data_IF_307727119256
#
_entry.id   IF_307727119256
#
_cell.length_a   1.000
_cell.length_b   1.000
_cell.length_c   1.000
_cell.angle_alpha   90.00
_cell.angle_beta   90.00
_cell.angle_gamma   90.00
#
_symmetry.space_group_name_H-M   'P 1'
#
loop_
_entity.id
_entity.type
_entity.pdbx_description
1 polymer ?
#
# COMPACT_ATOMS: atom_id res chain seq x y z
N UNK A 1 -15.58 11.26 15.79
CA UNK A 1 -16.17 10.49 15.07
C UNK A 1 -16.34 11.53 13.84
N UNK A 2 -16.93 11.10 12.83
CA UNK A 2 -16.65 12.11 11.27
C UNK A 2 -18.01 12.47 11.62
N UNK A 3 -17.76 14.08 11.40
CA UNK A 3 -19.14 14.68 10.61
C UNK A 3 -19.92 13.96 9.08
N UNK A 4 -20.86 14.57 9.33
CA UNK A 4 -21.82 13.75 8.02
C UNK A 4 -21.14 14.12 6.94
N UNK A 5 -20.59 15.36 6.50
CA UNK A 5 -19.93 15.90 5.26
C UNK A 5 -18.66 14.86 5.06
N UNK A 6 -17.72 14.53 6.24
CA UNK A 6 -16.63 13.69 6.24
C UNK A 6 -17.22 12.10 5.90
N UNK A 7 -17.97 11.90 6.05
CA UNK A 7 -19.02 10.88 5.80
C UNK A 7 -18.94 10.41 4.40
N UNK A 8 -19.54 11.40 4.18
CA UNK A 8 -20.25 11.46 2.88
C UNK A 8 -19.23 11.50 2.08
N UNK A 9 -18.41 12.39 1.93
CA UNK A 9 -17.09 12.67 0.89
C UNK A 9 -16.48 10.97 1.16
N UNK A 10 -16.25 10.66 2.45
CA UNK A 10 -15.37 8.70 2.06
C UNK A 10 -15.66 7.85 1.57
N UNK A 11 -17.46 7.78 1.42
CA UNK A 11 -18.39 7.10 0.50
C UNK A 11 -18.00 7.11 -0.66
N UNK A 12 -17.58 8.41 -1.19
CA UNK A 12 -17.46 8.91 -2.59
C UNK A 12 -15.95 8.09 -2.64
N UNK A 13 -15.08 8.64 -1.81
CA UNK A 13 -13.90 8.17 -2.18
C UNK A 13 -13.76 6.10 -2.57
N UNK A 14 -14.58 5.84 -1.78
CA UNK A 14 -14.73 4.26 -1.43
C UNK A 14 -15.18 3.69 -3.28
N UNK A 15 -16.36 4.69 -3.17
CA UNK A 15 -16.81 4.19 -4.89
C UNK A 15 -15.83 4.36 -5.69
N UNK A 16 -14.51 4.65 -6.09
CA UNK A 16 -13.28 4.78 -6.52
C UNK A 16 -11.97 3.34 -6.58
N UNK A 17 -12.70 2.73 -5.60
CA UNK A 17 -11.56 1.77 -5.07
C UNK A 17 -12.02 0.43 -5.77
N UNK A 18 -11.77 0.31 -7.18
CA UNK A 18 -12.09 -0.83 -8.25
C UNK A 18 -11.35 -2.11 -8.06
N UNK A 19 -9.97 -1.28 -7.30
CA UNK A 19 -9.01 -2.55 -7.04
C UNK A 19 -9.06 -3.38 -5.75
N UNK A 20 -8.29 -4.25 -5.73
CA UNK A 20 -7.97 -4.82 -4.51
C UNK A 20 -6.26 -4.48 -4.05
N UNK A 21 -6.45 -4.38 -2.72
CA UNK A 21 -4.77 -4.78 -2.26
C UNK A 21 -4.72 -5.48 -1.74
N UNK A 22 -3.86 -6.22 -1.50
CA UNK A 22 -3.38 -7.30 -0.88
C UNK A 22 -2.31 -6.96 0.20
N UNK A 23 -2.01 -6.59 1.38
CA UNK A 23 -0.89 -6.22 2.08
C UNK A 23 -0.68 -7.52 3.31
N UNK A 24 0.72 -7.54 2.98
CA UNK A 24 1.35 -9.10 3.93
C UNK A 24 2.36 -8.10 4.91
N UNK A 25 2.08 -8.95 5.83
CA UNK A 25 2.43 -8.49 7.49
C UNK A 25 3.31 -9.61 7.67
N UNK A 26 4.08 -9.53 7.98
CA UNK A 26 4.88 -10.73 9.06
C UNK A 26 4.85 -10.42 10.55
N UNK A 27 4.25 -11.73 11.19
CA UNK A 27 3.93 -11.47 12.62
C UNK A 27 5.16 -11.62 13.44
N UNK A 28 5.19 -11.72 14.22
CA UNK A 28 6.37 -11.56 14.83
C UNK A 28 6.81 -12.73 15.68
N UNK A 29 8.18 -13.24 16.06
CA UNK A 29 8.11 -14.84 16.26
C UNK A 29 8.21 -14.81 17.60
N UNK A 30 7.45 -16.39 18.06
CA UNK A 30 6.72 -16.53 19.52
C UNK A 30 7.72 -16.85 20.01
N UNK A 31 8.72 -17.06 20.97
CA UNK A 31 8.83 -18.22 22.23
C UNK A 31 8.18 -18.24 22.71
N UNK A 32 7.97 -20.03 22.95
CA UNK A 32 7.36 -20.81 23.91
C UNK A 32 8.00 -21.02 25.15
N UNK A 33 7.39 -20.11 26.31
CA UNK A 33 7.76 -20.17 27.68
C UNK A 33 8.24 -21.28 28.22
N UNK A 34 7.20 -22.00 27.61
CA UNK A 34 7.70 -23.70 28.50
C UNK A 34 8.77 -24.71 27.87
N UNK A 35 8.79 -24.52 26.87
CA UNK A 35 9.84 -25.52 25.73
C UNK A 35 11.34 -24.51 25.29
N UNK A 36 10.87 -23.09 25.04
CA UNK A 36 12.30 -22.58 24.70
C UNK A 36 11.96 -22.19 23.28
N UNK A 37 11.30 -23.09 22.46
CA UNK A 37 11.15 -23.40 21.25
C UNK A 37 10.69 -21.83 20.72
N UNK A 38 11.36 -21.26 19.39
CA UNK A 38 10.90 -20.04 18.90
C UNK A 38 9.99 -20.48 17.58
N UNK A 39 8.62 -19.96 17.23
CA UNK A 39 8.17 -20.53 16.20
C UNK A 39 8.32 -18.71 15.25
N UNK A 40 8.94 -19.36 13.94
CA UNK A 40 9.10 -18.07 13.39
C UNK A 40 7.38 -17.69 12.97
N UNK A 41 7.06 -16.26 13.30
CA UNK A 41 5.88 -15.53 12.86
C UNK A 41 5.12 -15.78 11.36
N UNK A 42 3.64 -16.14 10.97
CA UNK A 42 3.31 -16.37 9.95
C UNK A 42 3.15 -14.53 9.28
N UNK A 43 3.06 -15.11 7.72
CA UNK A 43 2.50 -13.80 7.55
C UNK A 43 1.65 -13.86 7.27
N UNK A 44 0.75 -12.84 7.48
CA UNK A 44 -0.59 -12.44 7.68
C UNK A 44 -0.81 -11.74 5.93
N UNK A 45 -1.73 -12.33 5.37
CA UNK A 45 -2.74 -11.53 4.05
C UNK A 45 -3.83 -10.93 4.07
N UNK A 46 -4.25 -9.77 3.81
CA UNK A 46 -5.23 -9.53 4.13
C UNK A 46 -5.54 -8.27 2.97
N UNK A 47 -6.87 -8.80 2.59
CA UNK A 47 -7.55 -7.68 0.84
C UNK A 47 -8.27 -6.48 1.53
N UNK A 48 -7.92 -5.32 0.67
CA UNK A 48 -8.57 -4.18 1.17
C UNK A 48 -8.67 -3.61 -0.59
N UNK A 49 -10.62 -2.79 -0.64
CA UNK A 49 -10.49 -2.42 -1.58
C UNK A 49 -9.86 -1.09 -1.62
N UNK A 50 -9.08 -0.96 -3.32
CA UNK A 50 -8.28 0.33 -3.45
C UNK A 50 -8.32 0.53 -4.15
N UNK A 51 -7.75 2.06 -4.74
CA UNK A 51 -7.59 2.36 -6.14
C UNK A 51 -6.05 2.54 -6.45
N UNK A 52 -5.84 2.40 -7.34
CA UNK A 52 -3.92 2.55 -7.95
C UNK A 52 -3.89 3.78 -8.88
N UNK A 53 -2.99 4.95 -8.96
CA UNK A 53 -2.86 5.48 -9.97
C UNK A 53 -1.82 5.87 -10.68
N UNK A 54 -1.64 6.09 -11.28
CA UNK A 54 0.14 6.11 -12.23
C UNK A 54 0.21 7.72 -12.87
N UNK A 55 1.09 8.20 -12.53
CA UNK A 55 1.16 9.50 -12.84
C UNK A 55 2.66 9.57 -13.50
N UNK A 56 3.02 9.90 -14.60
CA UNK A 56 3.70 10.00 -15.56
C UNK A 56 4.63 11.41 -15.19
N UNK A 57 5.84 11.43 -14.79
CA UNK A 57 6.33 12.65 -14.64
C UNK A 57 7.24 13.44 -15.60
N UNK A 58 7.66 14.16 -16.13
CA UNK A 58 7.46 14.51 -17.40
C UNK A 58 9.64 15.57 -17.01
N UNK A 59 10.47 15.22 -18.01
CA UNK A 59 11.95 15.76 -17.35
C UNK A 59 12.15 17.25 -17.21
N UNK A 60 10.77 17.88 -17.62
CA UNK A 60 10.90 19.10 -17.32
C UNK A 60 10.72 19.49 -15.30
N UNK A 61 9.61 18.55 -15.04
CA UNK A 61 9.42 18.89 -13.43
C UNK A 61 10.35 18.13 -12.60
N UNK A 62 11.63 17.82 -13.60
CA UNK A 62 13.02 17.05 -12.29
C UNK A 62 13.86 17.89 -12.63
N UNK A 63 14.34 18.36 -11.76
CA UNK A 63 15.63 18.84 -11.70
C UNK A 63 16.37 18.39 -11.75
N UNK A 64 16.47 16.93 -11.35
CA UNK A 64 17.85 16.05 -11.09
C UNK A 64 17.42 15.01 -12.48
N UNK A 65 18.65 14.38 -12.66
CA UNK A 65 18.94 13.60 -14.15
C UNK A 65 17.98 12.51 -13.77
N UNK A 66 16.64 12.56 -13.24
CA UNK A 66 15.86 11.38 -13.55
C UNK A 66 15.56 10.99 -15.61
N UNK A 67 15.08 9.75 -15.51
CA UNK A 67 14.88 8.79 -16.58
C UNK A 67 13.40 10.00 -16.86
N UNK A 68 13.05 9.89 -18.56
CA UNK A 68 12.28 11.14 -18.95
C UNK A 68 10.45 10.50 -18.60
N UNK A 69 10.87 9.22 -18.40
CA UNK A 69 9.46 8.59 -18.23
C UNK A 69 9.42 7.92 -16.76
N UNK A 70 9.44 8.77 -15.63
CA UNK A 70 9.40 8.06 -14.60
C UNK A 70 7.88 7.93 -14.20
N UNK A 71 7.61 6.85 -13.53
CA UNK A 71 6.03 6.98 -12.89
C UNK A 71 5.92 6.96 -11.36
N UNK A 72 4.92 7.84 -11.01
CA UNK A 72 4.84 7.91 -9.74
C UNK A 72 3.56 7.05 -9.54
N UNK A 73 3.53 6.21 -8.37
CA UNK A 73 2.45 4.94 -8.25
C UNK A 73 2.02 5.69 -6.76
N UNK A 74 0.67 5.64 -6.63
CA UNK A 74 -0.27 6.30 -5.44
C UNK A 74 -0.90 4.56 -5.44
N UNK A 75 -1.27 4.31 -4.27
CA UNK A 75 -1.97 3.71 -3.41
C UNK A 75 -3.13 4.47 -2.73
N UNK A 76 -4.30 4.37 -3.00
CA UNK A 76 -5.21 4.96 -2.12
C UNK A 76 -6.34 4.41 -1.30
N UNK A 77 -6.60 4.17 -0.36
CA UNK A 77 -7.19 3.25 0.15
C UNK A 77 -7.90 3.84 1.60
N UNK A 78 -8.72 2.75 2.30
CA UNK A 78 -9.32 3.38 3.69
C UNK A 78 -8.02 4.33 4.63
N UNK A 79 -8.46 4.95 5.57
CA UNK A 79 -7.55 5.56 6.47
C UNK A 79 -7.19 4.78 7.87
N UNK A 80 -8.59 3.91 7.88
CA UNK A 80 -8.38 2.71 8.82
C UNK A 80 -7.59 2.02 8.71
N UNK A 81 -7.15 1.67 7.66
CA UNK A 81 -6.07 0.69 7.47
C UNK A 81 -4.16 1.37 7.92
N UNK A 82 -4.12 0.20 8.54
CA UNK A 82 -2.75 0.49 8.84
C UNK A 82 -1.78 -0.21 7.83
N UNK A 83 -0.81 1.01 7.28
CA UNK A 83 0.42 0.09 5.93
C UNK A 83 1.52 0.84 6.64
N UNK A 84 2.15 -0.13 6.90
CA UNK A 84 3.73 0.16 7.68
C UNK A 84 4.19 0.20 6.55
N UNK A 85 5.29 1.12 6.35
CA UNK A 85 6.76 1.68 5.54
C UNK A 85 7.27 0.54 5.36
N UNK A 86 7.42 -0.05 4.10
CA UNK A 86 8.52 -1.21 3.16
C UNK A 86 7.54 -2.70 3.48
N UNK A 87 6.41 -2.35 3.72
CA UNK A 87 5.40 -3.64 3.55
C UNK A 87 5.37 -4.00 2.12
N UNK A 88 5.13 -5.55 2.14
CA UNK A 88 5.06 -5.74 0.74
C UNK A 88 3.25 -5.55 0.25
N UNK A 89 2.54 -5.43 -0.53
CA UNK A 89 1.56 -4.92 -1.38
C UNK A 89 1.20 -5.15 -2.62
N UNK A 90 0.22 -6.26 -2.70
CA UNK A 90 0.11 -7.42 -4.04
C UNK A 90 -1.35 -6.11 -4.88
N UNK A 91 -1.31 -5.57 -5.64
CA UNK A 91 -2.61 -4.74 -6.18
C UNK A 91 -2.92 -5.62 -7.33
N UNK A 92 -4.24 -6.21 -6.84
CA UNK A 92 -4.75 -6.63 -8.37
C UNK A 92 -5.88 -5.89 -9.11
N UNK A 93 -5.80 -5.64 -10.09
CA UNK A 93 -6.50 -4.56 -10.91
C UNK A 93 -6.82 -5.18 -12.72
N UNK A 94 -8.13 -5.25 -12.90
CA UNK A 94 -8.61 -5.44 -14.24
C UNK A 94 -7.94 -6.91 -14.42
N UNK A 95 -7.75 -8.26 -13.18
CA UNK A 95 -7.43 -9.73 -13.57
C UNK A 95 -5.66 -9.27 -13.77
N UNK A 96 -5.01 -8.27 -13.46
CA UNK A 96 -3.90 -8.05 -13.88
C UNK A 96 -3.43 -8.22 -11.80
N UNK A 97 -2.06 -8.81 -11.42
CA UNK A 97 -1.89 -8.56 -10.29
C UNK A 97 -0.43 -8.04 -10.50
N UNK A 98 -0.09 -6.86 -9.68
CA UNK A 98 1.41 -5.96 -9.65
C UNK A 98 1.68 -6.44 -8.19
N UNK A 99 2.95 -6.48 -7.81
CA UNK A 99 3.66 -6.59 -7.00
C UNK A 99 4.57 -5.08 -6.25
N UNK A 100 4.33 -4.44 -5.19
CA UNK A 100 4.69 -3.57 -4.65
C UNK A 100 5.27 -3.51 -3.36
N UNK A 101 6.04 -2.31 -3.16
CA UNK A 101 6.72 -2.22 -1.95
C UNK A 101 5.70 -0.70 -1.51
N UNK A 102 5.13 -0.60 -0.10
CA UNK A 102 5.11 0.80 0.37
C UNK A 102 6.40 1.52 0.38
N UNK A 103 6.71 2.44 0.03
CA UNK A 103 7.70 3.25 -0.03
C UNK A 103 8.41 4.41 1.15
N UNK A 104 7.21 4.73 1.45
CA UNK A 104 7.37 5.61 2.52
C UNK A 104 5.84 5.82 3.41
N UNK A 105 6.04 6.73 4.48
CA UNK A 105 4.72 6.60 5.34
C UNK A 105 3.73 6.94 4.64
N UNK A 106 2.46 6.78 5.14
CA UNK A 106 0.91 6.90 4.34
C UNK A 106 0.72 8.57 4.74
N UNK A 107 0.62 9.18 3.86
CA UNK A 107 -0.64 10.84 4.15
C UNK A 107 -1.45 10.01 4.23
N UNK A 108 -2.18 10.46 5.66
CA UNK A 108 -3.22 10.00 6.57
C UNK A 108 -4.30 11.40 6.28
N UNK A 109 -5.51 10.96 5.63
CA UNK A 109 -6.31 12.27 5.34
C UNK A 109 -7.72 11.56 6.25
N UNK A 110 -8.67 12.35 6.86
CA UNK A 110 -10.19 11.38 7.13
C UNK A 110 -11.18 11.08 6.17
N UNK A 111 -10.94 11.12 4.88
CA UNK A 111 -11.43 10.85 4.01
C UNK A 111 -10.53 9.34 3.68
N UNK A 112 -9.46 9.49 3.44
CA UNK A 112 -8.24 8.58 2.95
C UNK A 112 -6.95 8.38 3.30
N UNK A 113 -6.26 7.34 2.59
CA UNK A 113 -5.02 7.57 2.85
C UNK A 113 -4.14 7.53 1.56
N UNK A 114 -2.90 8.06 1.33
CA UNK A 114 -2.73 7.93 0.36
C UNK A 114 -0.91 7.13 0.19
N UNK A 115 -0.36 6.36 -0.31
CA UNK A 115 0.77 5.97 -0.29
C UNK A 115 1.46 5.40 -1.24
N UNK A 116 2.68 6.48 -1.41
CA UNK A 116 3.20 5.88 -2.44
C UNK A 116 4.31 4.47 -2.87
N UNK A 117 4.17 3.96 -3.84
CA UNK A 117 4.75 2.41 -4.33
C UNK A 117 5.92 2.01 -4.91
N UNK A 118 6.53 1.27 -4.90
CA UNK A 118 7.52 1.33 -5.71
C UNK A 118 7.66 -0.25 -6.21
N UNK A 119 8.10 -0.68 -7.50
CA UNK A 119 7.82 -1.86 -8.13
C UNK A 119 8.89 -2.63 -6.87
N UNK A 120 8.22 -3.85 -6.42
CA UNK A 120 9.14 -4.59 -5.45
C UNK A 120 10.39 -4.98 -6.59
N UNK A 121 11.66 -4.85 -5.77
CA UNK A 121 12.68 -5.65 -6.12
C UNK A 121 12.73 -7.45 -6.65
N UNK A 122 13.18 -8.25 -7.78
CA UNK A 122 13.00 -9.44 -7.34
C UNK A 122 14.30 -9.71 -7.06
N UNK A 123 14.20 -10.59 -5.46
CA UNK A 123 15.58 -10.91 -5.15
C UNK A 123 15.46 -12.37 -5.79
N UNK A 124 16.95 -12.21 -6.69
CA UNK A 124 17.29 -13.41 -7.27
C UNK A 124 17.89 -14.55 -6.07
N UNK A 125 16.75 -15.36 -6.00
CA UNK A 125 17.34 -16.84 -4.73
C UNK A 125 16.53 -16.45 -3.93
#
# INVERSE_FOLDING_TARGET
MLSTIKMVARKHYERLYTDTCIIKEQRKAIKDPKTGIITNGEIESISYPCRISFKTISSNDIVNKLPASSQVITLFTSPDIYIKPGSDIEVVRQGRTFNYTAASQTALYDTHQEIELKLRSKHNG
#
